data_IF_473477915295
#
_entry.id   IF_473477915295
#
_cell.length_a   1.000
_cell.length_b   1.000
_cell.length_c   1.000
_cell.angle_alpha   90.00
_cell.angle_beta   90.00
_cell.angle_gamma   90.00
#
_symmetry.space_group_name_H-M   'P 1'
#
loop_
_entity.id
_entity.type
_entity.pdbx_description
1 polymer ?
#
# COMPACT_ATOMS: atom_id res chain seq x y z
N UNK A 1 -7.55 12.26 -16.78
CA UNK A 1 -7.02 10.97 -16.36
C UNK A 1 -6.00 11.96 -15.46
N UNK A 2 -6.20 12.19 -13.68
CA UNK A 2 -5.19 13.50 -13.01
C UNK A 2 -4.37 12.57 -13.32
N UNK A 3 -2.71 13.23 -14.06
CA UNK A 3 -1.31 12.86 -13.55
C UNK A 3 -1.06 12.72 -12.16
N UNK A 4 -0.94 11.78 -11.58
CA UNK A 4 -0.28 11.52 -10.26
C UNK A 4 0.83 11.58 -10.30
N UNK A 5 1.34 12.85 -10.40
CA UNK A 5 2.97 13.70 -10.54
C UNK A 5 3.60 13.06 -9.87
N UNK A 6 4.89 12.40 -10.06
CA UNK A 6 6.08 11.86 -9.48
C UNK A 6 6.92 12.97 -9.00
N UNK A 7 5.96 13.66 -8.36
CA UNK A 7 7.13 15.09 -7.88
C UNK A 7 7.35 14.69 -6.39
N UNK A 8 6.70 14.92 -5.61
CA UNK A 8 6.61 15.23 -4.14
C UNK A 8 5.51 15.14 -3.15
N UNK A 9 4.80 13.65 -2.83
CA UNK A 9 3.77 13.58 -2.58
C UNK A 9 2.25 14.12 -2.87
N UNK A 10 2.03 12.68 -3.14
CA UNK A 10 0.33 13.01 -3.45
C UNK A 10 -0.66 12.79 -2.25
N UNK A 11 -0.82 14.02 -1.85
CA UNK A 11 -1.20 14.15 -0.32
C UNK A 11 -3.13 13.91 -0.21
N UNK A 12 -3.64 14.32 -1.56
CA UNK A 12 -5.03 14.29 -1.16
C UNK A 12 -5.68 12.72 -1.60
N UNK A 13 -6.40 12.52 -0.50
CA UNK A 13 -7.41 11.08 -0.28
C UNK A 13 -8.05 10.98 0.59
N UNK A 14 -8.56 11.10 2.11
CA UNK A 14 -9.21 11.08 2.82
C UNK A 14 -10.43 11.14 2.76
N UNK A 15 -11.38 10.21 3.26
CA UNK A 15 -13.05 10.48 3.29
C UNK A 15 -12.83 11.65 4.46
N UNK A 16 -14.37 12.35 4.03
CA UNK A 16 -14.93 13.56 4.46
C UNK A 16 -15.14 13.20 6.17
N UNK A 17 -14.99 11.94 6.60
CA UNK A 17 -15.40 11.53 8.19
C UNK A 17 -14.42 10.18 8.31
N UNK A 18 -14.33 9.82 9.63
CA UNK A 18 -13.74 8.71 10.20
C UNK A 18 -14.30 8.14 10.99
N UNK A 19 -15.90 7.74 10.41
CA UNK A 19 -16.58 7.06 11.51
C UNK A 19 -16.24 5.29 11.33
N UNK A 20 -14.68 4.92 10.88
CA UNK A 20 -14.84 3.68 10.60
C UNK A 20 -13.89 3.09 12.13
N UNK A 21 -14.21 1.41 12.00
CA UNK A 21 -13.36 0.82 13.25
C UNK A 21 -12.02 0.52 13.34
N UNK A 22 -11.15 1.41 12.12
CA UNK A 22 -9.91 1.58 12.00
C UNK A 22 -9.13 0.20 11.68
N UNK A 23 -9.87 -1.22 11.53
CA UNK A 23 -9.34 -2.27 11.52
C UNK A 23 -8.60 -2.96 10.52
N UNK A 24 -8.06 -2.28 9.72
CA UNK A 24 -7.35 -3.06 8.21
C UNK A 24 -6.39 -1.86 8.56
N UNK A 25 -4.68 -2.69 8.89
CA UNK A 25 -3.89 -1.99 9.60
C UNK A 25 -2.49 -2.72 8.72
N UNK A 26 -2.15 -2.06 7.70
CA UNK A 26 -1.41 -2.66 6.71
C UNK A 26 0.04 -2.81 7.51
N UNK A 27 0.85 -3.67 7.15
CA UNK A 27 2.30 -3.85 8.17
C UNK A 27 2.93 -3.04 7.53
N UNK A 28 4.38 -2.78 8.57
CA UNK A 28 5.30 -2.01 7.84
C UNK A 28 5.70 -2.36 6.89
N UNK A 29 6.46 -3.78 6.64
CA UNK A 29 6.77 -4.76 5.53
C UNK A 29 5.94 -4.64 4.39
N UNK A 30 4.62 -4.53 4.45
CA UNK A 30 3.60 -4.02 3.62
C UNK A 30 3.94 -2.91 2.81
N UNK A 31 4.41 -2.11 3.67
CA UNK A 31 4.21 -0.74 3.50
C UNK A 31 5.66 -0.11 2.21
N UNK A 32 6.58 -1.22 2.88
CA UNK A 32 8.12 -0.83 2.12
C UNK A 32 8.12 -1.98 0.94
N UNK A 33 7.18 -2.91 0.82
CA UNK A 33 7.20 -3.54 -0.71
C UNK A 33 6.57 -2.66 -1.91
N UNK A 34 6.50 -1.60 -1.46
CA UNK A 34 5.46 0.08 -2.89
C UNK A 34 6.95 0.11 -3.27
N UNK A 35 7.19 0.28 -4.33
CA UNK A 35 8.52 0.36 -4.99
C UNK A 35 8.66 2.25 -4.27
N UNK A 36 9.99 2.70 -4.85
CA UNK A 36 10.52 3.87 -5.20
C UNK A 36 9.76 4.48 -6.16
N UNK A 37 9.86 6.03 -6.09
CA UNK A 37 9.53 6.65 -7.04
C UNK A 37 10.06 6.83 -9.01
N UNK A 38 11.43 5.99 -8.48
CA UNK A 38 12.52 5.47 -9.46
C UNK A 38 12.07 4.09 -10.22
N UNK A 39 11.29 3.64 -9.52
CA UNK A 39 10.69 1.98 -10.14
C UNK A 39 11.47 0.80 -9.27
N UNK A 40 12.48 1.27 -8.09
CA UNK A 40 12.66 -0.04 -7.46
C UNK A 40 12.56 -0.22 -6.23
N UNK A 41 12.80 -1.48 -5.39
CA UNK A 41 12.55 -1.86 -4.45
C UNK A 41 12.94 -0.79 -3.26
N UNK A 42 12.94 -0.55 -2.11
CA UNK A 42 12.66 -0.14 -1.03
C UNK A 42 14.20 -0.39 -0.70
N UNK A 43 14.60 -1.73 -0.50
CA UNK A 43 15.92 -2.45 -0.32
C UNK A 43 17.24 -1.91 -1.63
N UNK A 44 16.62 -1.96 -2.51
CA UNK A 44 17.05 -1.50 -4.36
C UNK A 44 17.79 0.28 -4.07
N UNK A 45 16.88 0.79 -3.13
CA UNK A 45 17.14 2.51 -3.62
C UNK A 45 18.11 2.87 -2.60
N UNK A 46 19.09 3.22 -2.47
CA UNK A 46 20.00 3.66 -1.76
C UNK A 46 19.61 5.36 -1.08
N UNK A 47 19.15 6.07 -2.13
CA UNK A 47 18.44 7.34 -1.89
C UNK A 47 17.67 7.44 -1.19
N UNK A 48 16.39 6.45 -1.12
CA UNK A 48 15.53 6.27 -0.15
C UNK A 48 15.99 5.73 1.21
N UNK A 49 16.62 4.86 1.18
CA UNK A 49 17.58 3.95 2.46
C UNK A 49 17.98 5.12 3.01
N UNK A 50 19.10 5.60 2.56
CA UNK A 50 19.31 6.53 3.70
C UNK A 50 18.78 8.17 4.03
N UNK A 51 17.67 8.20 3.53
CA UNK A 51 16.97 9.92 3.65
C UNK A 51 16.19 9.39 4.80
N UNK A 52 16.76 10.37 5.67
CA UNK A 52 16.33 10.77 7.01
C UNK A 52 15.38 12.11 7.29
N UNK A 53 15.59 12.91 6.13
CA UNK A 53 14.75 14.21 6.59
C UNK A 53 13.30 14.36 6.82
N UNK A 54 12.50 14.44 7.44
CA UNK A 54 10.89 14.99 7.60
C UNK A 54 10.88 16.10 6.24
N UNK A 55 9.85 16.01 5.47
CA UNK A 55 9.47 16.76 4.58
C UNK A 55 8.33 17.51 5.65
N UNK A 56 8.23 18.85 5.66
CA UNK A 56 7.06 19.65 6.22
C UNK A 56 6.41 20.96 5.77
N UNK A 57 5.57 21.33 6.14
CA UNK A 57 4.74 22.47 5.76
C UNK A 57 3.27 22.78 6.94
N UNK A 58 2.75 23.76 6.84
CA UNK A 58 1.90 24.25 7.92
C UNK A 58 0.80 24.19 6.65
N UNK A 59 -0.60 23.87 7.28
CA UNK A 59 -1.86 24.01 7.06
C UNK A 59 -2.83 25.35 6.98
N UNK A 60 -3.33 25.75 5.84
CA UNK A 60 -3.66 27.14 5.76
C UNK A 60 -4.52 27.67 6.78
N UNK A 61 -5.42 26.51 7.48
CA UNK A 61 -6.56 27.11 8.58
C UNK A 61 -5.91 27.84 9.68
N UNK A 62 -4.88 26.66 10.22
CA UNK A 62 -4.46 26.78 11.35
C UNK A 62 -3.42 26.87 11.88
N UNK A 63 -2.84 27.16 11.07
CA UNK A 63 -0.83 27.40 10.56
C UNK A 63 -0.36 25.79 11.43
N UNK A 64 -1.23 24.73 11.49
CA UNK A 64 0.08 23.52 12.60
C UNK A 64 0.50 22.93 11.11
N UNK A 65 1.65 22.76 12.15
CA UNK A 65 2.90 22.31 11.52
C UNK A 65 2.87 21.06 11.05
N UNK A 66 3.15 20.54 10.01
CA UNK A 66 3.18 18.78 9.42
C UNK A 66 4.02 18.18 9.09
N UNK A 67 4.48 16.91 9.17
CA UNK A 67 5.87 16.46 9.33
C UNK A 67 5.08 14.86 8.47
N UNK A 68 5.79 14.54 7.74
CA UNK A 68 5.81 13.49 7.23
C UNK A 68 7.09 12.79 7.06
N UNK A 69 6.82 11.58 7.08
CA UNK A 69 8.18 10.65 7.72
C UNK A 69 8.91 10.24 6.23
N UNK A 70 10.09 10.56 6.13
CA UNK A 70 11.15 10.44 5.18
C UNK A 70 10.52 9.25 4.12
N UNK A 71 10.20 8.02 4.77
CA UNK A 71 10.05 7.08 4.00
C UNK A 71 8.62 6.87 3.54
N UNK A 72 7.74 7.90 3.46
CA UNK A 72 6.66 8.13 2.60
C UNK A 72 6.95 8.80 1.02
N UNK A 73 7.72 9.28 1.20
CA UNK A 73 8.53 10.29 0.47
C UNK A 73 8.87 9.75 -1.08
N UNK A 74 8.68 10.35 -2.28
CA UNK A 74 8.91 9.76 -3.79
C UNK A 74 8.99 8.40 -3.82
N UNK A 75 7.32 7.71 -3.49
CA UNK A 75 6.63 6.39 -3.71
C UNK A 75 6.53 5.93 -5.21
N UNK A 76 6.10 4.92 -4.71
CA UNK A 76 4.97 4.34 -5.93
C UNK A 76 3.65 5.44 -5.77
N UNK A 77 3.14 5.57 -7.19
CA UNK A 77 2.09 6.26 -6.96
C UNK A 77 0.68 5.16 -6.32
N UNK A 78 0.95 4.10 -5.83
CA UNK A 78 0.17 2.72 -5.37
C UNK A 78 0.36 2.95 -3.92
N UNK A 79 1.20 3.33 -3.43
CA UNK A 79 1.69 3.50 -2.13
C UNK A 79 0.53 4.46 -1.51
N UNK A 80 0.51 5.80 -1.88
CA UNK A 80 -0.62 6.86 -1.97
C UNK A 80 -1.76 6.44 -2.22
N UNK A 81 -2.22 5.64 -3.21
CA UNK A 81 -3.44 5.31 -3.54
C UNK A 81 -3.95 3.81 -2.34
N UNK A 82 -3.24 3.09 -1.83
CA UNK A 82 -3.70 2.01 -1.01
C UNK A 82 -3.58 2.38 0.46
N UNK A 83 -2.40 3.00 0.85
CA UNK A 83 -1.80 3.19 2.32
C UNK A 83 -2.39 4.63 2.55
N UNK A 84 -2.92 4.82 3.92
CA UNK A 84 -2.92 6.13 4.67
C UNK A 84 -2.32 5.81 5.73
N UNK A 85 -1.56 6.80 5.84
CA UNK A 85 0.09 6.95 6.53
C UNK A 85 0.00 8.57 6.93
N UNK A 86 0.42 8.54 8.29
CA UNK A 86 0.44 9.45 9.58
C UNK A 86 0.96 11.48 8.55
N UNK A 87 0.08 12.18 8.46
CA UNK A 87 0.20 13.72 7.62
C UNK A 87 -0.43 13.70 6.28
N UNK A 88 -0.75 12.19 5.98
CA UNK A 88 -1.97 12.51 4.49
C UNK A 88 -3.04 13.20 4.72
N UNK A 89 -3.43 13.85 4.02
CA UNK A 89 -4.77 14.66 3.97
C UNK A 89 -5.93 13.79 3.45
N UNK A 90 -6.62 14.73 3.50
CA UNK A 90 -8.36 14.83 2.93
C UNK A 90 -8.06 15.31 1.56
N UNK A 91 -8.78 15.12 0.65
CA UNK A 91 -8.89 15.87 -0.70
C UNK A 91 -8.49 17.39 -0.62
N UNK A 92 -8.04 18.15 -1.25
CA UNK A 92 -7.46 19.49 -1.38
C UNK A 92 -8.75 20.17 -1.63
N UNK A 93 -9.56 20.86 -0.15
CA UNK A 93 -10.70 21.28 -0.39
C UNK A 93 -9.89 23.09 -0.46
N UNK A 94 -9.73 23.69 -1.91
CA UNK A 94 -8.92 24.82 -2.39
C UNK A 94 -10.19 25.82 -1.84
N UNK A 95 -10.43 26.58 -0.58
CA UNK A 95 -10.33 27.56 -0.38
C UNK A 95 -12.17 28.45 -0.78
N UNK A 96 -12.69 29.22 -0.10
CA UNK A 96 -13.80 29.79 0.17
C UNK A 96 -14.24 30.54 -1.41
N UNK A 97 -13.17 30.44 -2.28
CA UNK A 97 -13.91 31.27 -3.52
C UNK A 97 -12.82 30.71 -4.66
N UNK A 98 -13.10 30.37 -6.24
CA UNK A 98 -12.35 30.48 -6.77
C UNK A 98 -11.81 31.46 -7.43
N UNK A 99 -10.43 31.59 -7.35
CA UNK A 99 -9.59 32.34 -8.44
C UNK A 99 -9.50 32.04 -10.22
N UNK A 100 -8.72 32.45 -10.92
CA UNK A 100 -8.68 32.66 -12.29
C UNK A 100 -7.56 31.21 -12.35
N UNK A 101 -6.55 30.88 -11.62
CA UNK A 101 -5.33 30.25 -11.15
C UNK A 101 -6.10 28.69 -11.29
N UNK A 102 -7.36 28.69 -10.78
CA UNK A 102 -7.37 27.64 -10.49
C UNK A 102 -8.75 26.58 -10.93
N UNK A 103 -9.48 27.21 -12.61
CA UNK A 103 -10.32 26.64 -13.01
C UNK A 103 -9.84 25.42 -13.78
N UNK A 104 -8.57 25.07 -14.21
CA UNK A 104 -8.43 23.50 -14.70
C UNK A 104 -8.29 22.70 -13.86
N UNK A 105 -8.65 22.68 -12.88
CA UNK A 105 -8.08 21.66 -11.62
C UNK A 105 -9.81 21.32 -11.67
N UNK A 106 -9.94 19.89 -11.76
CA UNK A 106 -11.52 19.23 -12.06
C UNK A 106 -11.95 19.46 -11.28
N UNK A 107 -12.84 20.21 -10.86
CA UNK A 107 -14.08 20.46 -10.23
C UNK A 107 -15.19 19.84 -9.75
N UNK A 108 -14.82 17.98 -10.01
CA UNK A 108 -16.01 16.57 -9.72
C UNK A 108 -16.00 16.49 -8.02
N UNK A 109 -15.13 16.56 -7.44
CA UNK A 109 -14.94 16.61 -5.41
C UNK A 109 -15.00 17.06 -4.43
N UNK A 110 -15.10 18.52 -4.95
CA UNK A 110 -15.39 19.64 -4.15
C UNK A 110 -16.58 19.74 -3.35
N UNK A 111 -16.88 19.82 -2.32
CA UNK A 111 -18.05 20.19 -1.41
C UNK A 111 -17.44 21.41 -0.77
N UNK A 112 -18.72 22.01 -0.71
CA UNK A 112 -18.51 23.58 -0.86
C UNK A 112 -19.61 24.17 0.55
N UNK A 113 -18.56 23.62 1.80
CA UNK A 113 -19.34 23.80 3.18
C UNK A 113 -19.90 25.39 3.12
N UNK A 114 -21.57 25.34 2.98
CA UNK A 114 -22.00 26.77 3.25
C UNK A 114 -21.37 27.38 5.24
N UNK A 115 -20.81 26.82 5.55
CA UNK A 115 -20.31 27.56 7.13
C UNK A 115 -19.25 27.46 7.01
N UNK A 116 -18.30 27.86 6.60
CA UNK A 116 -16.93 28.30 6.44
C UNK A 116 -15.95 26.77 7.04
N UNK A 117 -16.35 25.81 6.87
CA UNK A 117 -16.25 24.05 7.32
C UNK A 117 -14.73 23.58 6.57
N UNK A 118 -13.70 24.38 6.40
CA UNK A 118 -12.50 24.22 6.13
C UNK A 118 -11.92 23.01 7.07
N UNK A 119 -12.00 21.40 6.47
CA UNK A 119 -11.69 20.47 7.19
C UNK A 119 -10.64 19.70 6.55
N UNK A 120 -9.35 20.01 6.13
CA UNK A 120 -8.11 19.16 5.24
C UNK A 120 -7.69 18.28 6.84
N UNK A 121 -9.01 17.59 6.75
CA UNK A 121 -8.61 16.16 8.00
C UNK A 121 -7.04 15.74 7.42
N UNK A 122 -6.36 15.02 8.70
CA UNK A 122 -4.97 14.68 8.19
C UNK A 122 -5.56 13.69 9.50
N UNK A 123 -4.57 12.04 8.73
CA UNK A 123 -4.31 11.28 10.02
C UNK A 123 -3.39 11.47 10.67
N UNK A 124 -3.75 11.38 12.05
CA UNK A 124 -2.61 11.55 13.57
C UNK A 124 -2.81 10.22 14.42
N UNK A 125 -2.36 9.52 13.98
CA UNK A 125 -2.25 7.96 14.60
C UNK A 125 -1.32 8.21 16.07
N UNK A 126 -0.65 8.52 16.30
CA UNK A 126 0.39 8.64 17.44
C UNK A 126 -0.78 9.42 19.13
N UNK A 127 -0.53 8.80 19.84
CA UNK A 127 -1.20 8.53 21.18
C UNK A 127 -2.32 9.78 21.48
N UNK A 128 -1.99 10.77 21.75
CA UNK A 128 -2.90 12.34 21.93
C UNK A 128 -3.38 12.91 20.31
N UNK A 129 -2.99 12.30 19.50
CA UNK A 129 -3.61 12.68 18.16
C UNK A 129 -4.81 12.55 18.03
N UNK A 130 -5.31 13.38 17.11
CA UNK A 130 -6.93 13.17 16.54
C UNK A 130 -7.45 11.44 16.16
N UNK A 131 -6.68 10.30 16.01
CA UNK A 131 -7.16 8.90 15.30
C UNK A 131 -6.39 8.35 16.44
N UNK A 132 -5.54 8.91 17.26
CA UNK A 132 -4.84 8.19 18.38
C UNK A 132 -5.30 7.18 19.18
N UNK A 133 -5.18 6.10 19.82
CA UNK A 133 -5.34 5.78 21.23
C UNK A 133 -6.25 5.96 21.98
N UNK A 134 -5.14 7.26 22.95
CA UNK A 134 -5.56 7.83 24.00
C UNK A 134 -6.73 9.23 23.73
N UNK A 135 -7.48 9.32 22.42
CA UNK A 135 -8.65 9.99 22.18
C UNK A 135 -9.60 8.63 21.58
N UNK A 136 -9.26 7.60 21.66
CA UNK A 136 -11.12 6.16 22.01
C UNK A 136 -11.23 5.92 22.86
N UNK A 137 -12.39 5.62 23.01
CA UNK A 137 -13.29 5.18 24.35
C UNK A 137 -13.28 3.49 24.10
N UNK A 138 -13.03 3.11 22.92
CA UNK A 138 -13.08 1.39 22.54
C UNK A 138 -12.07 0.96 22.22
N UNK A 139 -12.12 -0.25 21.17
CA UNK A 139 -11.19 -1.34 20.83
C UNK A 139 -10.82 -0.78 19.50
N UNK A 140 -11.76 0.45 18.45
CA UNK A 140 -11.33 1.33 17.41
C UNK A 140 -10.27 1.86 16.93
N UNK A 141 -9.28 1.37 17.00
CA UNK A 141 -7.83 2.36 16.85
C UNK A 141 -7.01 1.50 15.53
N UNK A 142 -6.01 2.60 15.03
CA UNK A 142 -5.28 1.86 13.99
C UNK A 142 -3.75 1.64 15.35
N UNK A 143 -3.01 -0.04 15.26
CA UNK A 143 -2.74 -1.05 15.04
C UNK A 143 -1.39 -0.53 15.46
N UNK A 144 -1.08 0.11 14.51
CA UNK A 144 0.95 0.47 13.72
C UNK A 144 0.60 1.73 12.81
N UNK A 145 0.11 2.43 13.15
CA UNK A 145 0.19 3.54 12.83
C UNK A 145 0.21 4.15 11.14
N UNK A 146 -0.84 3.07 10.44
CA UNK A 146 -0.66 2.40 8.85
C UNK A 146 -2.76 2.41 8.78
N UNK A 147 -3.38 3.00 8.00
CA UNK A 147 -4.42 2.31 7.84
C UNK A 147 -4.85 1.87 6.15
N UNK A 148 -5.75 0.97 5.71
CA UNK A 148 -6.25 0.65 4.56
C UNK A 148 -6.91 2.05 3.81
N UNK A 149 -6.73 2.53 2.68
CA UNK A 149 -7.17 3.43 1.71
C UNK A 149 -7.68 3.11 0.44
N UNK A 150 -7.24 1.98 0.02
CA UNK A 150 -8.19 1.45 -1.26
C UNK A 150 -9.06 1.00 -0.94
N UNK A 151 -10.06 0.51 -2.13
CA UNK A 151 -11.63 0.79 -1.84
C UNK A 151 -12.49 2.07 -1.32
N UNK A 152 -12.18 3.11 -0.42
CA UNK A 152 -12.66 4.05 0.28
C UNK A 152 -13.77 4.64 -0.91
N UNK A 153 -14.44 4.81 -1.59
CA UNK A 153 -15.27 5.28 -2.55
C UNK A 153 -15.07 6.74 -1.96
N UNK A 154 -14.86 7.84 -2.85
CA UNK A 154 -15.30 9.26 -2.72
C UNK A 154 -16.79 9.48 -3.14
N UNK A 155 -17.31 9.90 -1.70
CA UNK A 155 -18.10 10.38 -1.45
C UNK A 155 -18.49 11.56 -1.27
N UNK A 156 -19.89 12.10 -1.67
CA UNK A 156 -19.93 13.75 -1.54
C UNK A 156 -20.58 13.65 -0.43
N UNK A 157 -20.57 13.76 0.31
CA UNK A 157 -21.16 13.85 2.23
C UNK A 157 -20.02 12.60 2.84
N UNK A 158 -20.49 13.54 4.47
CA UNK A 158 -19.76 12.69 5.29
C UNK A 158 -20.90 11.36 5.74
N UNK A 159 -21.71 11.34 5.34
CA UNK A 159 -22.59 10.68 5.49
C UNK A 159 -23.60 9.22 4.18
N UNK A 160 -22.97 9.62 3.29
CA UNK A 160 -23.38 9.48 2.07
C UNK A 160 -22.71 7.59 2.06
N UNK A 161 -23.32 6.44 2.40
CA UNK A 161 -22.23 5.37 1.84
C UNK A 161 -22.38 5.38 0.45
N UNK A 162 -20.41 5.37 0.31
CA UNK A 162 -20.36 4.99 -1.21
C UNK A 162 -20.41 3.52 -1.29
N UNK A 163 -20.94 3.01 -2.81
CA UNK A 163 -20.56 1.76 -3.25
C UNK A 163 -18.98 1.26 -3.73
N UNK A 164 -18.99 0.29 -3.21
CA UNK A 164 -17.67 -0.84 -3.29
C UNK A 164 -17.58 -1.88 -4.40
N UNK A 165 -16.94 -1.58 -5.55
CA UNK A 165 -16.65 -2.31 -6.67
C UNK A 165 -15.33 -3.32 -6.33
N UNK A 166 -16.01 -4.22 -5.33
CA UNK A 166 -14.68 -5.43 -5.53
C UNK A 166 -14.11 -6.10 -6.38
N UNK A 167 -13.33 -5.89 -7.63
CA UNK A 167 -13.10 -7.00 -8.61
C UNK A 167 -12.37 -8.38 -8.36
N UNK A 168 -13.44 -9.12 -8.98
CA UNK A 168 -12.88 -10.79 -8.70
C UNK A 168 -11.28 -11.00 -9.78
N UNK A 169 -11.84 -10.58 -11.14
CA UNK A 169 -11.17 -10.36 -11.93
C UNK A 169 -10.66 -8.90 -12.66
N UNK A 170 -9.28 -8.93 -13.05
CA UNK A 170 -9.35 -7.32 -13.69
C UNK A 170 -8.11 -7.46 -14.52
N UNK A 171 -8.28 -7.02 -15.64
CA UNK A 171 -7.10 -6.77 -16.88
C UNK A 171 -5.69 -6.85 -16.38
N UNK A 172 -5.18 -5.62 -15.32
CA UNK A 172 -3.84 -5.92 -14.79
C UNK A 172 -3.43 -7.23 -14.44
N UNK A 173 -4.35 -7.80 -13.59
CA UNK A 173 -3.92 -9.57 -13.23
C UNK A 173 -3.42 -10.15 -14.10
N UNK A 174 -4.68 -10.18 -15.78
CA UNK A 174 -4.04 -10.89 -16.35
C UNK A 174 -2.56 -10.64 -17.33
N UNK A 175 -2.32 -9.17 -17.26
CA UNK A 175 -0.74 -8.85 -17.96
C UNK A 175 0.37 -9.33 -16.93
N UNK A 176 0.05 -9.59 -15.34
CA UNK A 176 0.62 -10.25 -14.78
C UNK A 176 0.76 -11.53 -14.52
N UNK A 177 -0.20 -12.24 -15.08
CA UNK A 177 0.15 -13.63 -15.52
C UNK A 177 0.69 -13.76 -16.50
N UNK A 178 0.62 -13.13 -17.43
CA UNK A 178 1.15 -13.52 -18.63
C UNK A 178 2.51 -13.16 -18.40
N UNK A 179 2.99 -12.16 -17.56
CA UNK A 179 4.20 -11.52 -17.50
C UNK A 179 5.34 -12.86 -16.84
N UNK A 180 4.36 -13.88 -15.39
CA UNK A 180 5.00 -14.73 -14.50
C UNK A 180 5.05 -16.36 -15.64
N UNK A 181 3.95 -16.35 -16.55
CA UNK A 181 3.84 -17.50 -17.21
C UNK A 181 5.16 -17.51 -18.17
N UNK A 182 5.16 -16.30 -18.53
CA UNK A 182 6.73 -16.34 -19.86
C UNK A 182 8.17 -16.56 -19.41
N UNK A 183 7.38 -15.91 -17.85
CA UNK A 183 9.19 -15.97 -16.73
C UNK A 183 9.78 -16.97 -16.58
N UNK A 184 8.75 -17.54 -16.47
CA UNK A 184 8.92 -18.88 -15.60
C UNK A 184 8.97 -20.29 -16.55
N UNK A 185 8.47 -20.15 -17.86
CA UNK A 185 8.35 -20.86 -18.82
C UNK A 185 10.40 -20.53 -19.64
N UNK A 186 10.84 -19.30 -19.59
CA UNK A 186 11.89 -19.34 -20.01
C UNK A 186 13.15 -19.17 -19.04
N UNK A 187 12.89 -19.30 -18.02
CA UNK A 187 13.80 -19.69 -16.50
C UNK A 187 14.01 -21.29 -16.50
N UNK A 188 12.86 -22.04 -17.01
CA UNK A 188 12.72 -23.69 -16.87
C UNK A 188 13.78 -23.49 -17.85
N UNK A 189 13.49 -23.45 -19.24
CA UNK A 189 14.40 -23.55 -20.65
C UNK A 189 15.76 -23.28 -20.73
N UNK A 190 16.52 -23.20 -18.84
CA UNK A 190 17.74 -22.51 -18.65
C UNK A 190 18.10 -21.53 -18.93
N UNK A 191 16.97 -20.39 -18.72
CA UNK A 191 17.04 -19.02 -18.61
C UNK A 191 17.91 -18.25 -19.89
N UNK A 192 17.66 -18.72 -21.23
CA UNK A 192 17.88 -18.15 -22.32
C UNK A 192 16.68 -17.08 -22.52
N UNK A 193 17.29 -15.93 -22.93
CA UNK A 193 16.46 -14.78 -23.06
C UNK A 193 15.45 -13.94 -22.17
N UNK A 194 15.78 -13.80 -21.07
CA UNK A 194 14.65 -13.32 -20.21
C UNK A 194 14.74 -12.46 -20.35
N UNK A 195 15.93 -11.52 -20.48
CA UNK A 195 15.80 -10.08 -20.85
C UNK A 195 15.43 -9.00 -22.13
N UNK A 196 15.17 -10.08 -23.62
CA UNK A 196 14.95 -9.92 -24.75
C UNK A 196 13.24 -10.28 -25.11
N UNK A 197 12.56 -11.48 -24.08
CA UNK A 197 11.18 -12.20 -24.34
C UNK A 197 10.42 -11.13 -23.96
N UNK A 198 8.94 -10.56 -24.85
CA UNK A 198 8.89 -9.70 -24.90
C UNK A 198 7.12 -9.87 -24.09
N UNK A 199 6.97 -10.82 -24.02
CA UNK A 199 5.57 -11.35 -22.98
C UNK A 199 6.02 -11.46 -21.82
N UNK A 200 7.42 -11.12 -21.21
CA UNK A 200 7.45 -10.83 -19.51
C UNK A 200 7.52 -8.96 -19.75
N UNK A 201 8.16 -8.84 -20.82
CA UNK A 201 8.20 -7.39 -20.28
C UNK A 201 7.44 -6.10 -20.86
N UNK A 202 6.21 -6.30 -22.44
CA UNK A 202 5.83 -5.51 -22.53
C UNK A 202 4.26 -5.71 -21.61
N UNK A 203 4.09 -6.49 -20.91
CA UNK A 203 2.53 -6.84 -20.19
C UNK A 203 3.34 -6.26 -19.05
N UNK A 204 4.52 -6.64 -18.58
CA UNK A 204 5.15 -5.62 -17.22
C UNK A 204 5.08 -3.99 -17.35
N UNK A 205 5.34 -3.55 -18.66
CA UNK A 205 6.12 -2.03 -18.64
C UNK A 205 4.85 -1.39 -18.77
N UNK A 206 3.57 -2.16 -19.59
CA UNK A 206 2.13 -1.31 -19.77
C UNK A 206 1.55 -1.31 -17.85
N UNK A 207 1.58 -1.93 -17.01
CA UNK A 207 1.34 -1.56 -15.92
C UNK A 207 1.95 -0.73 -15.01
N UNK A 208 3.02 -0.69 -15.56
CA UNK A 208 4.65 0.54 -14.91
C UNK A 208 4.10 2.16 -15.18
N UNK A 209 3.75 1.91 -16.69
CA UNK A 209 3.49 3.00 -17.62
C UNK A 209 2.59 3.94 -16.83
N UNK A 210 1.35 2.81 -16.97
CA UNK A 210 0.01 3.45 -16.08
C UNK A 210 0.47 4.35 -14.90
N UNK A 211 0.75 3.63 -14.00
CA UNK A 211 1.15 4.60 -12.82
C UNK A 211 2.60 5.38 -13.00
N UNK A 212 3.10 5.73 -13.91
CA UNK A 212 4.17 6.35 -14.28
C UNK A 212 5.34 6.11 -13.75
N UNK A 213 5.84 4.68 -13.76
CA UNK A 213 6.97 4.37 -13.14
C UNK A 213 8.12 3.98 -14.45
N UNK A 214 8.83 4.52 -14.04
CA UNK A 214 9.94 3.35 -15.25
C UNK A 214 9.60 2.15 -15.92
N UNK A 215 10.20 1.80 -16.73
CA UNK A 215 10.20 0.23 -16.81
C UNK A 215 11.57 -0.31 -15.73
N UNK A 216 11.27 -1.60 -15.79
CA UNK A 216 12.08 -2.24 -14.81
C UNK A 216 13.44 -2.08 -15.11
N UNK A 217 13.50 -2.97 -16.44
CA UNK A 217 15.30 -3.06 -16.77
C UNK A 217 16.10 -1.40 -17.12
N UNK A 218 15.14 -0.51 -17.24
CA UNK A 218 15.55 0.48 -17.54
C UNK A 218 16.14 1.26 -16.23
N UNK A 219 15.25 1.46 -14.90
CA UNK A 219 15.00 1.29 -13.29
C UNK A 219 16.46 0.69 -12.92
N UNK A 220 16.67 -0.72 -13.08
CA UNK A 220 17.43 -1.38 -12.44
C UNK A 220 18.90 -1.19 -13.33
N UNK A 221 19.02 -0.61 -14.53
CA UNK A 221 19.94 -0.54 -15.45
C UNK A 221 20.54 0.76 -14.52
N UNK A 222 20.17 2.16 -14.47
CA UNK A 222 20.68 3.41 -13.68
C UNK A 222 20.75 2.92 -12.51
N UNK A 223 20.16 2.07 -11.98
CA UNK A 223 20.73 1.97 -10.61
C UNK A 223 22.13 0.97 -10.47
N UNK A 224 22.17 0.33 -11.41
CA UNK A 224 23.80 -0.51 -11.66
C UNK A 224 23.73 -2.03 -10.77
N UNK A 225 22.36 -2.45 -10.79
CA UNK A 225 21.64 -3.53 -10.18
C UNK A 225 21.41 -4.94 -11.19
N UNK A 226 22.21 -5.84 -11.42
CA UNK A 226 22.08 -6.60 -12.41
C UNK A 226 20.52 -7.39 -12.10
N UNK A 227 20.21 -8.22 -13.52
CA UNK A 227 18.80 -8.42 -13.37
C UNK A 227 19.01 -9.91 -13.60
N UNK A 228 19.32 -10.40 -12.79
CA UNK A 228 19.40 -12.24 -13.17
C UNK A 228 18.25 -12.68 -12.71
N UNK A 229 17.87 -13.88 -12.96
CA UNK A 229 16.42 -15.00 -13.17
C UNK A 229 15.92 -14.58 -11.80
N UNK A 230 16.81 -14.65 -10.56
CA UNK A 230 16.19 -14.52 -9.26
C UNK A 230 15.68 -13.01 -8.64
N UNK A 231 16.09 -11.96 -9.24
CA UNK A 231 15.69 -10.84 -9.38
C UNK A 231 14.91 -10.59 -10.12
N UNK A 232 14.98 -11.05 -11.16
CA UNK A 232 13.34 -10.69 -11.95
C UNK A 232 11.95 -11.69 -11.40
N UNK A 233 12.67 -12.72 -10.70
CA UNK A 233 11.30 -13.40 -10.18
C UNK A 233 10.52 -12.46 -8.94
N UNK A 234 11.46 -12.47 -7.94
CA UNK A 234 11.76 -11.13 -7.14
C UNK A 234 10.62 -9.68 -7.29
N UNK A 235 11.00 -9.31 -8.69
CA UNK A 235 10.13 -8.25 -8.70
C UNK A 235 8.91 -8.46 -9.72
N UNK A 236 8.48 -9.33 -10.42
CA UNK A 236 7.18 -9.68 -10.48
C UNK A 236 6.25 -10.01 -9.42
N UNK A 237 6.62 -10.86 -8.47
CA UNK A 237 6.07 -11.17 -7.12
C UNK A 237 5.98 -10.03 -6.66
N UNK A 238 6.95 -8.93 -6.54
CA UNK A 238 6.89 -7.83 -5.48
C UNK A 238 5.64 -6.74 -6.54
N UNK A 239 6.10 -7.12 -8.07
CA UNK A 239 4.94 -5.93 -8.79
C UNK A 239 3.55 -6.60 -8.85
N UNK A 240 3.01 -7.94 -8.62
CA UNK A 240 2.21 -8.57 -8.47
C UNK A 240 1.56 -8.18 -6.74
N UNK A 241 2.03 -8.40 -5.90
CA UNK A 241 1.64 -7.92 -4.54
C UNK A 241 1.82 -6.45 -4.20
N UNK A 242 2.14 -5.87 -4.98
CA UNK A 242 1.81 -3.73 -4.96
C UNK A 242 0.33 -3.45 -5.71
N UNK A 243 0.81 -4.73 -7.20
CA UNK A 243 -0.35 -4.24 -8.05
C UNK A 243 -2.10 -4.59 -7.42
N UNK A 244 -2.23 -5.67 -7.39
CA UNK A 244 -3.30 -6.25 -6.17
C UNK A 244 -3.54 -6.27 -5.03
N UNK A 245 -2.68 -5.40 -4.43
CA UNK A 245 -2.78 -5.48 -2.90
C UNK A 245 -4.36 -5.06 -2.28
N UNK A 246 -4.61 -5.93 -1.41
CA UNK A 246 -5.84 -6.08 -0.59
C UNK A 246 -6.97 -6.27 -2.35
N UNK A 247 -7.15 -6.99 -2.88
CA UNK A 247 -7.89 -7.99 -3.83
C UNK A 247 -7.71 -9.43 -3.43
N UNK A 248 -7.47 -9.80 -2.28
CA UNK A 248 -7.77 -11.53 -2.05
C UNK A 248 -6.25 -12.12 -2.49
N UNK A 249 -5.39 -11.77 -3.05
CA UNK A 249 -4.63 -13.08 -3.47
C UNK A 249 -3.48 -13.12 -3.12
N UNK A 250 -2.87 -12.17 -2.07
CA UNK A 250 -1.49 -12.61 -1.38
C UNK A 250 -1.34 -14.13 -0.99
N UNK A 251 -2.60 -13.93 -0.26
CA UNK A 251 -2.97 -15.56 0.73
C UNK A 251 -2.56 -16.64 -0.32
N UNK A 252 -3.01 -17.08 -1.36
CA UNK A 252 -3.01 -17.73 -2.60
C UNK A 252 -1.77 -17.59 -3.18
N UNK A 253 -1.13 -16.39 -3.35
CA UNK A 253 0.32 -16.11 -4.03
C UNK A 253 1.33 -16.88 -3.37
N UNK A 254 1.19 -16.30 -2.08
CA UNK A 254 2.22 -16.82 -0.67
C UNK A 254 2.38 -18.15 -0.78
N UNK A 255 1.42 -18.78 -1.00
CA UNK A 255 0.96 -20.54 -0.76
C UNK A 255 1.37 -21.20 -2.11
N UNK A 256 1.04 -21.02 -3.33
CA UNK A 256 1.62 -21.29 -4.68
C UNK A 256 2.96 -21.28 -4.87
N UNK A 257 3.66 -20.04 -4.14
CA UNK A 257 4.71 -19.86 -4.36
C UNK A 257 6.16 -20.54 -3.49
N UNK A 258 5.04 -21.31 -2.24
CA UNK A 258 5.89 -21.77 -1.15
C UNK A 258 6.53 -20.94 -0.89
N UNK A 259 6.41 -19.71 -0.34
CA UNK A 259 6.71 -18.01 0.29
C UNK A 259 5.91 -18.05 1.51
N UNK A 260 4.84 -18.63 1.76
CA UNK A 260 4.02 -18.29 2.60
C UNK A 260 4.93 -18.44 4.18
N UNK A 261 5.71 -19.81 4.62
CA UNK A 261 6.83 -19.83 5.98
C UNK A 261 7.11 -18.50 5.98
N UNK A 262 7.96 -17.97 4.68
CA UNK A 262 8.60 -16.54 4.79
C UNK A 262 8.14 -15.44 5.40
N UNK A 263 7.12 -15.27 4.58
CA UNK A 263 6.21 -14.26 4.28
C UNK A 263 5.19 -14.17 5.70
N UNK A 264 4.72 -14.84 6.03
CA UNK A 264 3.70 -15.01 7.19
C UNK A 264 3.79 -15.14 8.39
N UNK A 265 5.35 -16.07 8.31
CA UNK A 265 5.80 -15.84 10.08
C UNK A 265 6.33 -14.86 10.43
N UNK A 266 6.95 -14.79 11.85
CA UNK A 266 7.61 -13.64 12.35
C UNK A 266 7.24 -11.98 12.91
N UNK A 267 7.78 -11.21 13.39
CA UNK A 267 7.28 -10.24 14.05
C UNK A 267 6.95 -9.22 13.02
N UNK A 268 5.88 -8.31 13.50
CA UNK A 268 5.16 -7.52 12.52
C UNK A 268 5.67 -6.53 13.34
N UNK A 269 5.97 -5.42 12.90
CA UNK A 269 6.55 -4.03 12.58
C UNK A 269 5.71 -3.15 12.48
N UNK A 270 5.82 -1.66 12.94
CA UNK A 270 4.59 -0.58 13.05
C UNK A 270 5.05 0.46 13.70
N UNK A 271 4.54 1.94 13.82
CA UNK A 271 4.88 2.89 14.08
C UNK A 271 4.40 2.70 16.30
N UNK A 272 5.03 3.45 16.84
CA UNK A 272 4.84 3.29 18.13
C UNK A 272 3.38 4.43 18.43
N UNK A 273 2.23 3.80 18.13
CA UNK A 273 0.90 4.12 18.61
C UNK A 273 0.42 4.76 20.03
N UNK A 274 1.56 4.24 20.62
CA UNK A 274 1.32 4.69 22.29
C UNK A 274 2.18 5.74 22.33
N UNK A 275 3.04 6.37 22.05
CA UNK A 275 3.64 7.54 21.90
C UNK A 275 3.30 8.55 21.49
N UNK A 276 3.16 9.93 22.23
CA UNK A 276 2.12 11.17 21.89
C UNK A 276 3.45 11.64 20.60
N UNK A 277 2.43 12.72 20.21
CA UNK A 277 3.14 13.76 19.49
C UNK A 277 2.84 13.89 17.91
N UNK A 278 3.88 13.17 16.69
CA UNK A 278 4.17 13.82 15.23
C UNK A 278 4.95 14.52 15.14
N UNK A 279 5.66 15.20 16.06
CA UNK A 279 6.56 15.88 15.68
C UNK A 279 7.82 15.49 14.94
N UNK A 280 9.00 15.48 14.42
CA UNK A 280 10.09 14.72 14.04
C UNK A 280 10.95 13.98 14.76
N UNK A 281 10.84 14.89 16.24
CA UNK A 281 11.62 13.70 17.06
C UNK A 281 10.76 12.79 18.06
N UNK A 282 9.79 12.95 17.87
CA UNK A 282 8.54 11.74 18.50
C UNK A 282 9.38 10.83 18.77
N UNK A 283 8.83 9.79 19.50
CA UNK A 283 9.16 8.47 19.71
C UNK A 283 7.94 7.50 18.95
N UNK A 284 6.98 8.12 18.80
CA UNK A 284 5.94 7.56 17.63
C UNK A 284 6.53 7.09 15.95
N UNK A 285 7.76 7.66 15.81
CA UNK A 285 8.44 7.06 14.41
C UNK A 285 9.12 6.29 14.73
N UNK A 286 9.38 5.63 15.61
CA UNK A 286 10.14 4.42 16.08
C UNK A 286 9.41 2.92 15.55
N UNK A 287 10.12 2.58 15.07
CA UNK A 287 9.49 1.01 14.51
C UNK A 287 9.24 0.03 15.67
N UNK A 288 7.90 -0.65 16.28
CA UNK A 288 7.84 -0.91 17.52
C UNK A 288 7.22 -2.75 16.79
N UNK A 289 7.93 -3.76 17.48
CA UNK A 289 6.97 -5.07 17.63
C UNK A 289 5.52 -4.82 17.62
N UNK A 290 4.34 -5.04 17.29
CA UNK A 290 3.01 -4.93 17.73
C UNK A 290 2.25 -6.45 17.56
N UNK A 291 3.04 -7.46 16.83
CA UNK A 291 2.64 -8.27 16.61
C UNK A 291 3.59 -9.54 16.47
N UNK A 292 3.36 -10.65 16.83
CA UNK A 292 4.21 -12.01 16.69
C UNK A 292 3.64 -13.06 15.91
N UNK A 293 3.69 -13.63 14.42
CA UNK A 293 3.21 -14.63 13.78
C UNK A 293 3.60 -16.01 13.74
N UNK A 294 3.31 -16.85 14.12
CA UNK A 294 3.80 -18.51 14.03
C UNK A 294 3.08 -19.16 12.86
N UNK A 295 4.13 -19.62 11.72
CA UNK A 295 3.64 -20.45 10.75
C UNK A 295 3.80 -21.58 10.74
N UNK A 296 3.16 -22.43 10.91
CA UNK A 296 3.12 -24.23 10.67
C UNK A 296 3.09 -24.69 9.03
N UNK A 297 3.88 -25.90 8.95
CA UNK A 297 3.71 -26.00 6.86
C UNK A 297 2.16 -26.36 6.84
N UNK A 298 1.57 -27.01 7.65
CA UNK A 298 0.13 -27.75 7.46
C UNK A 298 -0.75 -26.22 7.56
N UNK A 299 -0.37 -24.97 7.70
CA UNK A 299 -1.16 -24.11 7.03
C UNK A 299 -1.06 -23.51 5.75
N UNK A 300 0.02 -24.01 4.77
CA UNK A 300 -0.34 -24.55 3.53
C UNK A 300 -1.52 -24.89 2.68
N UNK A 301 -2.52 -25.57 3.94
CA UNK A 301 -3.38 -26.40 3.58
C UNK A 301 -4.75 -25.34 4.08
N UNK A 302 -5.95 -25.42 4.22
CA UNK A 302 -6.94 -25.25 5.09
C UNK A 302 -7.57 -26.71 5.45
N UNK A 303 -7.37 -26.81 7.05
CA UNK A 303 -8.21 -27.89 7.54
C UNK A 303 -9.47 -28.31 6.99
N UNK A 304 -9.72 -29.93 6.19
CA UNK A 304 -11.50 -30.14 6.45
C UNK A 304 -12.19 -30.10 7.65
N UNK A 305 -13.29 -29.37 8.05
CA UNK A 305 -13.92 -29.79 8.95
C UNK A 305 -13.82 -30.87 9.37
N UNK A 306 -14.14 -31.37 10.51
CA UNK A 306 -14.23 -32.84 11.54
C UNK A 306 -15.09 -33.46 11.04
N UNK A 307 -16.44 -32.60 10.92
CA UNK A 307 -18.09 -33.02 10.90
C UNK A 307 -18.03 -33.70 9.40
N UNK A 308 -17.15 -33.13 8.03
CA UNK A 308 -17.45 -33.46 7.17
C UNK A 308 -16.25 -34.68 6.81
N UNK A 309 -15.34 -35.05 7.20
CA UNK A 309 -14.93 -36.34 7.78
C UNK A 309 -15.54 -37.68 8.41
N UNK A 310 -16.13 -37.31 9.67
CA UNK A 310 -17.05 -37.97 10.14
C UNK A 310 -18.10 -38.41 9.01
N UNK A 311 -18.71 -37.80 8.36
CA UNK A 311 -19.39 -38.13 7.37
C UNK A 311 -18.93 -38.81 6.21
N UNK A 312 -18.31 -38.81 5.80
CA UNK A 312 -17.34 -40.00 4.64
C UNK A 312 -15.83 -40.26 5.36
N UNK A 313 -16.26 -41.06 5.03
CA UNK A 313 -14.86 -42.32 5.93
C UNK A 313 -13.82 -42.51 4.71
N UNK A 314 -13.90 -42.10 3.72
CA UNK A 314 -13.17 -42.01 2.25
C UNK A 314 -12.49 -41.13 2.22
N UNK A 315 -13.16 -40.27 2.54
CA UNK A 315 -12.74 -38.60 2.77
C UNK A 315 -10.89 -38.79 4.18
N UNK A 316 -10.07 -38.27 3.15
CA UNK A 316 -9.08 -38.29 4.24
C UNK A 316 -8.34 -36.60 4.53
N UNK A 317 -7.86 -36.00 6.12
CA UNK A 317 -8.05 -34.86 6.55
C UNK A 317 -6.63 -34.50 5.39
N UNK A 318 -6.53 -33.38 5.70
CA UNK A 318 -5.09 -32.40 4.63
C UNK A 318 -3.86 -32.60 5.60
N UNK A 319 -2.90 -32.68 5.14
CA UNK A 319 -1.41 -33.19 5.86
C UNK A 319 -1.33 -32.28 6.99
N UNK A 320 -0.72 -32.53 8.06
CA UNK A 320 -0.73 -32.00 9.29
C UNK A 320 -1.81 -31.46 10.16
N UNK A 321 -3.23 -31.43 9.84
CA UNK A 321 -4.00 -30.92 10.33
C UNK A 321 -5.05 -32.24 10.90
#
# INVERSE_FOLDING_TARGET
MQAISAGFINTSALPLSFQSYSGISPTQQHADEYFTSKGLMTKDDSEWRTRTAFFSYKTSKDNRQIYIHPKFQKRDPRFYANILFPGQHSYYMDGSSVTSENKDKDRKWSWALSSGGNTGRLFDPWYDGADGFGKKSGRDYCINGYLLYKWVAHTFTTTTRGDWLIPIFRYGELLLNTAECAFEKSAAAGGGDLLSNPDIWDNWNELRARVGLPDVRSAYRAAGIPLDAKKIRELIHTERRVELAFEGLRYFDNRRWLEAREKEEGTRLGFSILSPGGGPTSSFWNQTPYQNLVFYDRKYFMPIPQDELNKNPALSQNPGW
#
